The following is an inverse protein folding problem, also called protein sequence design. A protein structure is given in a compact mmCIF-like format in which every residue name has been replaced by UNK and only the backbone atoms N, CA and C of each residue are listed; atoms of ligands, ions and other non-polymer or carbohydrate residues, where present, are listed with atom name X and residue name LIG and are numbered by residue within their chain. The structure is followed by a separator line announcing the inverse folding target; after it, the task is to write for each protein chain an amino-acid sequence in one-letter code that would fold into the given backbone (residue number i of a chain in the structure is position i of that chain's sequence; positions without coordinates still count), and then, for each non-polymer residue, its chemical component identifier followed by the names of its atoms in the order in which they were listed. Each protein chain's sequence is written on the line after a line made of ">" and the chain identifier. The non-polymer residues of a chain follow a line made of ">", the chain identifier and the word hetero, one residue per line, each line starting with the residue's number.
data_IF_640929274217
#
_entry.id   IF_640929274217
#
_cell.length_a   1.000
_cell.length_b   1.000
_cell.length_c   1.000
_cell.angle_alpha   90.00
_cell.angle_beta   90.00
_cell.angle_gamma   90.00
#
_symmetry.space_group_name_H-M   'P 1'
#
loop_
_entity.id
_entity.type
_entity.pdbx_description
1 polymer ?
#
# COMPACT_ATOMS: atom_id res chain seq x y z
N UNK A 1 -14.62 -10.84 -11.62
CA UNK A 1 -13.45 -10.68 -11.81
C UNK A 1 -13.19 -9.70 -12.71
N UNK A 2 -12.78 -8.22 -11.81
CA UNK A 2 -12.01 -6.99 -12.76
C UNK A 2 -10.79 -6.97 -13.46
N UNK A 3 -10.48 -6.49 -14.56
CA UNK A 3 -9.68 -6.95 -15.37
C UNK A 3 -8.39 -5.61 -15.26
N UNK A 4 -7.41 -5.80 -14.77
CA UNK A 4 -5.97 -5.04 -14.35
C UNK A 4 -4.88 -5.41 -15.31
N UNK A 5 -4.94 -3.84 -16.32
CA UNK A 5 -3.41 -4.22 -16.79
C UNK A 5 -2.32 -4.26 -16.54
N UNK A 6 -1.52 -5.34 -16.56
CA UNK A 6 -0.30 -5.15 -16.11
C UNK A 6 1.33 -5.12 -16.42
N UNK A 7 2.27 -4.33 -16.41
CA UNK A 7 2.89 -4.23 -17.36
C UNK A 7 4.16 -4.51 -16.21
N UNK A 8 5.02 -5.65 -16.98
CA UNK A 8 6.81 -5.92 -16.58
C UNK A 8 6.99 -5.24 -17.02
N UNK A 9 8.62 -3.98 -16.19
CA UNK A 9 9.79 -3.34 -16.36
C UNK A 9 10.54 -3.77 -17.15
N UNK A 10 11.07 -5.30 -16.56
CA UNK A 10 11.90 -6.22 -17.09
C UNK A 10 11.23 -7.55 -17.20
N UNK A 11 11.72 -8.48 -18.12
CA UNK A 11 11.87 -9.91 -18.38
C UNK A 11 11.50 -11.16 -17.07
N UNK A 12 12.19 -10.60 -16.02
CA UNK A 12 12.81 -11.25 -14.62
C UNK A 12 11.63 -10.20 -13.37
N UNK A 13 10.94 -9.76 -14.25
CA UNK A 13 9.81 -9.41 -12.92
C UNK A 13 8.79 -10.56 -12.85
N UNK A 14 8.63 -11.13 -11.42
CA UNK A 14 7.34 -11.92 -11.59
C UNK A 14 6.00 -11.15 -11.23
N UNK A 15 5.71 -11.63 -11.74
CA UNK A 15 3.60 -11.05 -11.26
C UNK A 15 3.43 -11.78 -9.65
N UNK A 16 2.91 -10.83 -9.53
CA UNK A 16 1.86 -10.83 -8.09
C UNK A 16 0.73 -12.03 -8.73
N UNK A 17 0.85 -12.74 -7.32
CA UNK A 17 -0.62 -13.12 -7.62
C UNK A 17 -1.26 -13.95 -5.99
N UNK A 18 -2.93 -13.86 -6.32
CA UNK A 18 -3.63 -14.40 -5.51
C UNK A 18 -2.48 -15.69 -4.83
N UNK A 19 -2.42 -16.37 -3.18
CA UNK A 19 -1.84 -17.19 -2.83
C UNK A 19 -2.80 -18.76 -2.59
N UNK A 20 -3.91 -17.67 -2.24
CA UNK A 20 -5.43 -19.00 -1.72
C UNK A 20 -6.50 -18.08 -2.30
N UNK A 21 -7.71 -18.66 -2.55
CA UNK A 21 -9.25 -18.64 -3.27
C UNK A 21 -9.55 -16.92 -2.33
N UNK A 22 -9.18 -17.18 -1.45
CA UNK A 22 -9.95 -16.36 -0.05
C UNK A 22 -8.84 -15.07 0.12
N UNK A 23 -7.40 -15.42 -0.90
CA UNK A 23 -6.36 -13.61 -0.24
C UNK A 23 -7.09 -12.63 -1.05
N UNK A 24 -7.41 -11.44 -0.47
CA UNK A 24 -7.66 -10.07 -0.30
C UNK A 24 -6.73 -9.06 -0.74
N UNK A 25 -5.27 -10.05 -0.46
CA UNK A 25 -4.40 -9.14 -1.86
C UNK A 25 -3.47 -10.18 -2.12
N UNK A 26 -2.55 -9.33 -3.15
CA UNK A 26 -1.18 -9.72 -3.81
C UNK A 26 -0.17 -9.51 -2.83
N UNK A 27 0.75 -10.55 -2.89
CA UNK A 27 2.30 -9.53 -2.33
C UNK A 27 3.22 -9.52 -3.66
N UNK A 28 3.50 -8.04 -2.93
CA UNK A 28 4.69 -7.16 -3.87
C UNK A 28 6.14 -7.48 -3.72
N UNK A 29 6.98 -7.65 -4.82
CA UNK A 29 8.18 -8.20 -4.11
C UNK A 29 8.64 -7.04 -4.92
N UNK A 30 10.09 -6.78 -4.11
CA UNK A 30 11.19 -5.76 -4.31
C UNK A 30 11.82 -6.44 -5.79
N UNK A 31 11.85 -5.46 -7.08
CA UNK A 31 13.06 -5.82 -8.30
C UNK A 31 14.23 -5.01 -7.82
N UNK A 32 15.20 -4.98 -7.42
CA UNK A 32 16.77 -4.19 -7.31
C UNK A 32 17.79 -5.32 -7.23
N UNK A 33 18.93 -4.36 -7.98
CA UNK A 33 19.96 -4.92 -8.51
C UNK A 33 20.89 -5.59 -7.54
N UNK A 34 20.98 -4.60 -6.35
CA UNK A 34 21.46 -4.95 -5.18
C UNK A 34 20.93 -5.25 -3.85
N UNK A 35 21.55 -5.36 -3.19
CA UNK A 35 20.45 -5.75 -1.40
C UNK A 35 20.47 -4.08 -1.39
N UNK A 36 19.21 -3.96 -0.54
CA UNK A 36 19.13 -2.39 0.42
C UNK A 36 19.02 -2.60 1.68
N UNK A 37 19.89 -2.20 2.73
CA UNK A 37 19.93 -2.02 4.20
C UNK A 37 18.60 -1.20 4.05
N UNK A 38 17.64 -0.98 5.24
CA UNK A 38 17.03 0.10 5.98
C UNK A 38 17.38 0.16 7.10
N UNK A 39 17.84 1.43 7.73
CA UNK A 39 18.72 1.28 9.03
C UNK A 39 17.21 1.62 9.93
N UNK A 40 17.32 1.49 11.52
CA UNK A 40 16.39 1.57 12.26
C UNK A 40 15.99 3.22 11.84
N UNK A 41 14.67 3.32 12.14
CA UNK A 41 13.69 4.99 12.11
C UNK A 41 14.06 5.36 11.24
N UNK A 42 14.44 4.88 9.86
CA UNK A 42 14.93 5.21 8.00
C UNK A 42 13.85 4.57 7.05
N UNK A 43 13.39 5.28 6.30
CA UNK A 43 12.64 4.81 5.17
C UNK A 43 13.54 4.32 4.01
N UNK A 44 13.03 3.46 3.01
CA UNK A 44 13.55 3.47 1.43
C UNK A 44 12.26 3.18 0.65
N UNK A 45 12.58 3.87 -0.74
CA UNK A 45 11.65 3.83 -2.10
C UNK A 45 11.95 2.33 -2.85
N UNK A 46 11.26 1.32 -2.15
CA UNK A 46 11.50 -0.01 -3.23
C UNK A 46 10.65 -0.08 -4.25
N UNK A 47 11.72 -0.11 -5.10
CA UNK A 47 10.76 -0.41 -6.83
C UNK A 47 10.45 -1.69 -7.03
N UNK A 48 9.03 -2.44 -7.60
CA UNK A 48 8.96 -3.57 -7.86
C UNK A 48 8.96 -4.02 -9.34
N UNK A 49 9.36 -3.43 -10.04
CA UNK A 49 9.25 -3.61 -11.61
C UNK A 49 8.11 -3.76 -12.32
N UNK A 50 7.10 -2.77 -11.58
CA UNK A 50 5.45 -3.06 -12.22
C UNK A 50 5.35 -1.73 -12.89
N UNK A 51 3.87 -1.54 -13.89
CA UNK A 51 3.05 -0.69 -13.73
C UNK A 51 1.81 -1.08 -14.20
N UNK A 52 0.97 -0.59 -14.00
CA UNK A 52 -0.42 -0.94 -13.81
C UNK A 52 -1.32 -0.31 -14.84
N UNK A 53 -2.22 -0.46 -15.34
CA UNK A 53 -3.79 0.48 -15.37
C UNK A 53 -5.06 -0.42 -15.13
N UNK A 54 -5.97 0.50 -14.58
CA UNK A 54 -7.30 -0.44 -14.24
C UNK A 54 -8.34 0.53 -14.17
N UNK A 55 -10.32 0.47 -14.39
CA UNK A 55 -10.65 1.57 -14.18
C UNK A 55 -10.95 2.46 -13.43
N UNK A 56 -11.45 4.05 -13.52
CA UNK A 56 -11.22 4.51 -12.41
C UNK A 56 -12.29 4.19 -10.99
N UNK A 57 -13.33 3.19 -11.53
CA UNK A 57 -14.24 2.70 -10.52
C UNK A 57 -13.65 2.07 -9.68
N UNK A 58 -11.82 2.10 -9.33
CA UNK A 58 -11.13 1.45 -8.59
C UNK A 58 -9.47 2.27 -8.20
N UNK A 59 -9.40 1.89 -6.71
CA UNK A 59 -7.79 2.11 -6.61
C UNK A 59 -7.10 0.59 -6.41
N UNK A 60 -5.96 0.91 -5.99
CA UNK A 60 -5.22 -0.21 -5.62
C UNK A 60 -4.22 0.55 -4.18
N UNK A 61 -4.69 -0.06 -2.93
CA UNK A 61 -3.98 0.27 -1.96
C UNK A 61 -2.93 -0.19 -1.80
N UNK A 62 -1.82 -0.14 -1.67
CA UNK A 62 -0.44 -0.66 -1.09
C UNK A 62 -0.57 -0.60 0.58
N UNK A 63 -0.54 -1.81 1.20
CA UNK A 63 -0.75 -2.55 2.74
C UNK A 63 0.35 -3.09 3.28
N UNK A 64 0.91 -2.67 4.48
CA UNK A 64 2.26 -3.69 5.27
C UNK A 64 1.49 -5.58 5.03
N UNK A 65 2.72 -5.97 4.93
CA UNK A 65 2.55 -7.36 5.34
C UNK A 65 2.53 -7.78 6.91
N UNK A 66 1.63 -7.96 7.37
CA UNK A 66 1.61 -8.84 8.92
C UNK A 66 3.11 -9.47 9.15
N UNK A 67 3.59 -10.53 8.49
CA UNK A 67 3.99 -10.84 8.98
C UNK A 67 5.82 -10.02 9.49
N UNK A 68 5.86 -9.21 8.39
CA UNK A 68 6.98 -8.34 8.25
C UNK A 68 6.71 -7.33 9.43
N UNK A 69 6.02 -7.15 9.67
CA UNK A 69 5.35 -5.52 10.83
C UNK A 69 5.49 -6.59 12.09
N UNK A 70 5.13 -7.81 12.56
CA UNK A 70 5.58 -8.69 14.13
C UNK A 70 6.54 -9.12 14.39
N UNK A 71 7.34 -9.37 13.05
CA UNK A 71 8.87 -10.16 12.87
C UNK A 71 10.08 -9.31 13.16
N UNK A 72 9.99 -8.13 12.16
CA UNK A 72 10.85 -6.85 12.32
C UNK A 72 10.19 -5.57 12.36
N UNK A 73 9.29 -4.96 12.63
CA UNK A 73 8.83 -3.59 12.97
C UNK A 73 8.56 -2.78 11.58
N UNK A 74 8.62 -3.92 10.35
CA UNK A 74 8.50 -2.95 9.22
C UNK A 74 7.26 -2.42 8.94
N UNK A 75 6.83 -1.45 8.33
CA UNK A 75 6.00 -1.03 7.73
C UNK A 75 5.82 -0.47 6.30
N UNK A 76 4.96 -0.10 5.33
CA UNK A 76 4.79 0.79 4.38
C UNK A 76 4.49 2.28 5.30
N UNK A 77 5.17 3.00 4.72
CA UNK A 77 5.64 4.63 5.39
C UNK A 77 3.90 5.27 5.85
N UNK A 78 3.35 5.06 4.78
CA UNK A 78 2.17 6.19 4.17
C UNK A 78 1.10 5.23 3.49
N UNK A 79 1.13 3.88 5.02
CA UNK A 79 -0.07 3.24 4.61
C UNK A 79 -1.74 3.73 4.87
N UNK A 80 -2.45 2.75 4.35
CA UNK A 80 -2.53 2.43 3.05
C UNK A 80 -2.17 3.28 1.83
N UNK A 81 -1.17 2.97 1.49
CA UNK A 81 -0.29 3.69 -0.22
C UNK A 81 -1.65 3.80 -0.91
N UNK A 82 -2.02 4.74 -2.14
CA UNK A 82 -2.42 4.51 -2.74
C UNK A 82 -1.95 4.79 -4.15
N UNK A 83 -2.70 3.67 -5.10
CA UNK A 83 -2.19 4.30 -6.36
C UNK A 83 -3.26 4.33 -7.31
N UNK A 84 -3.52 5.73 -7.89
CA UNK A 84 -4.43 6.09 -8.54
C UNK A 84 -5.12 5.36 -10.07
N UNK A 85 -5.68 5.01 -10.48
CA UNK A 85 -6.30 4.14 -11.97
C UNK A 85 -5.32 5.13 -12.83
N UNK A 86 -5.64 6.49 -12.91
CA UNK A 86 -4.84 7.37 -13.93
C UNK A 86 -2.79 6.88 -14.23
N UNK A 87 -2.50 6.73 -13.08
CA UNK A 87 -1.33 6.19 -12.67
C UNK A 87 -0.16 5.56 -13.44
N UNK A 88 0.56 5.60 -14.48
CA UNK A 88 0.90 4.71 -15.34
C UNK A 88 3.01 4.68 -14.70
N UNK A 89 2.98 5.47 -14.00
CA UNK A 89 4.66 4.73 -13.00
C UNK A 89 4.65 3.91 -12.42
N UNK A 90 5.75 3.18 -12.51
CA UNK A 90 5.93 2.08 -11.62
C UNK A 90 5.88 2.05 -10.15
N UNK A 91 5.22 1.01 -9.57
CA UNK A 91 4.85 0.58 -8.36
C UNK A 91 6.44 0.71 -7.66
N UNK A 92 6.23 1.62 -6.83
CA UNK A 92 7.22 1.84 -5.79
C UNK A 92 6.88 2.14 -4.16
N UNK A 93 7.73 1.07 -3.24
CA UNK A 93 6.80 0.80 -2.05
C UNK A 93 7.71 1.80 -0.91
N UNK A 94 7.52 2.63 -0.12
CA UNK A 94 8.25 3.35 0.79
C UNK A 94 8.03 2.02 2.03
N UNK A 95 9.05 1.90 2.33
CA UNK A 95 9.29 1.13 3.77
C UNK A 95 9.76 1.46 4.72
N UNK A 96 9.28 1.36 5.78
CA UNK A 96 9.92 2.05 7.01
C UNK A 96 10.25 1.21 7.39
N UNK A 97 11.24 1.08 8.75
CA UNK A 97 11.69 0.41 9.98
C UNK A 97 11.70 1.42 11.05
N UNK A 98 10.70 0.47 11.95
CA UNK A 98 10.18 1.15 12.86
C UNK A 98 11.55 0.24 14.05
N UNK A 99 12.23 -0.55 13.93
CA UNK A 99 12.66 -1.61 14.84
C UNK A 99 14.14 -0.93 15.24
N UNK A 100 14.83 -1.45 15.98
CA UNK A 100 15.86 -1.25 16.53
C UNK A 100 17.11 -1.87 15.94
N UNK A 101 17.03 -2.84 14.84
CA UNK A 101 18.29 -3.21 13.78
C UNK A 101 17.84 -2.94 12.36
N UNK A 102 18.79 -2.69 11.47
CA UNK A 102 19.08 -3.00 10.30
C UNK A 102 18.06 -4.11 9.97
N UNK A 103 17.15 -3.31 8.64
CA UNK A 103 16.37 -4.89 7.83
C UNK A 103 17.18 -4.66 6.33
N UNK A 104 17.49 -5.93 5.96
CA UNK A 104 18.26 -6.01 4.73
C UNK A 104 17.03 -6.38 3.92
N UNK A 105 16.55 -5.49 2.51
CA UNK A 105 15.75 -6.62 1.30
C UNK A 105 16.58 -7.28 0.22
N UNK A 106 16.72 -8.05 -0.07
CA UNK A 106 16.72 -8.53 -1.19
C UNK A 106 15.94 -8.59 -2.78
N UNK A 107 16.48 -9.18 -3.49
CA UNK A 107 15.65 -9.08 -5.14
C UNK A 107 14.71 -10.10 -4.74
N UNK A 108 13.72 -10.01 -4.89
CA UNK A 108 12.53 -10.93 -5.18
C UNK A 108 12.16 -11.00 -3.59
N UNK A 109 12.51 -10.63 -2.24
CA UNK A 109 12.02 -10.50 -1.28
C UNK A 109 10.53 -9.72 -1.38
N UNK A 110 9.43 -10.27 -0.21
CA UNK A 110 8.19 -9.40 -0.35
C UNK A 110 7.67 -9.08 0.58
N UNK A 111 7.72 -7.41 -0.07
CA UNK A 111 8.00 -5.96 0.94
C UNK A 111 6.45 -5.69 1.43
N UNK A 112 5.53 -6.14 0.84
CA UNK A 112 4.31 -5.26 0.79
C UNK A 112 2.98 -6.17 0.36
N UNK A 113 1.99 -5.76 0.32
CA UNK A 113 0.62 -6.52 -0.31
C UNK A 113 0.22 -5.06 -1.03
N UNK A 114 -0.77 -5.81 -2.08
CA UNK A 114 -1.85 -4.58 -3.03
C UNK A 114 -2.89 -5.54 -3.25
N UNK A 115 -4.50 -4.80 -2.53
CA UNK A 115 -5.58 -4.93 -2.91
C UNK A 115 -5.96 -3.94 -3.94
N UNK A 116 -7.04 -4.45 -4.59
CA UNK A 116 -8.06 -3.85 -5.54
C UNK A 116 -9.20 -3.09 -4.79
N UNK A 117 -9.36 -2.17 -4.65
CA UNK A 117 -10.66 -1.46 -3.67
C UNK A 117 -11.33 -0.63 -4.24
N UNK A 118 -12.97 -0.49 -4.31
CA UNK A 118 -13.83 0.13 -5.41
C UNK A 118 -13.56 1.60 -4.58
N UNK A 119 -13.83 2.68 -5.67
CA UNK A 119 -13.57 3.89 -5.33
C UNK A 119 -14.80 4.46 -5.04
N UNK A 120 -15.63 5.49 -4.54
CA UNK A 120 -16.22 6.20 -4.36
C UNK A 120 -16.36 7.70 -4.03
N UNK A 121 -16.59 8.51 -5.51
CA UNK A 121 -16.09 9.74 -5.71
C UNK A 121 -17.50 10.71 -5.04
N UNK A 122 -16.75 11.44 -3.69
CA UNK A 122 -17.28 12.45 -2.99
C UNK A 122 -17.96 13.34 -3.99
N UNK A 123 -18.95 14.49 -4.34
CA UNK A 123 -19.19 15.60 -4.98
C UNK A 123 -19.18 16.33 -3.47
N UNK A 124 -18.71 17.68 -3.23
CA UNK A 124 -18.70 18.36 -2.19
C UNK A 124 -19.43 19.51 -2.65
N UNK A 125 -20.37 19.87 -1.54
CA UNK A 125 -21.64 20.89 -1.52
C UNK A 125 -21.13 22.08 -0.39
N UNK A 126 -20.73 23.08 -0.49
CA UNK A 126 -20.70 24.21 0.41
C UNK A 126 -21.83 24.64 1.34
N UNK A 127 -21.74 24.92 2.65
CA UNK A 127 -22.62 25.24 2.95
C UNK A 127 -22.46 25.75 4.24
N UNK A 128 -22.63 26.89 5.15
CA UNK A 128 -23.10 27.61 6.39
C UNK A 128 -23.26 26.74 7.65
N UNK A 129 -23.87 25.84 6.97
CA UNK A 129 -24.33 25.13 8.40
C UNK A 129 -24.61 23.35 7.89
N UNK A 130 -24.18 22.51 9.44
CA UNK A 130 -24.70 21.14 9.08
C UNK A 130 -25.30 20.62 9.79
N UNK A 131 -26.37 19.42 9.50
CA UNK A 131 -27.27 19.14 10.26
C UNK A 131 -27.02 18.34 11.84
N UNK A 132 -27.31 19.11 12.93
CA UNK A 132 -27.39 18.55 13.95
C UNK A 132 -27.09 17.47 14.45
N UNK A 133 -26.67 16.97 15.15
CA UNK A 133 -26.46 15.22 15.97
C UNK A 133 -26.37 15.31 17.16
N UNK A 134 -26.54 14.16 17.74
CA UNK A 134 -26.58 13.86 19.40
C UNK A 134 -25.09 13.59 19.75
N UNK A 135 -24.28 13.25 18.52
CA UNK A 135 -22.56 13.45 19.01
C UNK A 135 -22.13 14.71 19.27
N UNK A 136 -22.44 16.10 17.96
CA UNK A 136 -22.46 17.36 17.64
C UNK A 136 -20.77 17.11 17.88
N UNK A 137 -19.83 17.76 18.18
CA UNK A 137 -18.69 18.35 17.89
C UNK A 137 -17.80 17.27 19.02
N UNK A 138 -18.01 16.50 19.66
CA UNK A 138 -17.76 15.28 20.69
C UNK A 138 -16.25 14.63 19.44
N UNK A 139 -14.91 14.49 19.57
CA UNK A 139 -14.27 13.74 19.78
C UNK A 139 -13.09 13.55 20.27
N UNK A 140 -12.27 13.03 19.67
CA UNK A 140 -10.55 13.15 20.49
C UNK A 140 -11.15 12.32 21.74
N UNK A 141 -11.95 11.18 22.06
CA UNK A 141 -12.07 10.96 23.36
C UNK A 141 -12.88 11.03 24.36
N UNK A 142 -13.98 11.97 23.87
CA UNK A 142 -14.90 12.83 24.26
C UNK A 142 -16.34 11.52 25.23
N UNK A 143 -15.36 10.47 24.43
CA UNK A 143 -16.93 9.37 25.40
C UNK A 143 -16.18 8.34 26.23
N UNK A 144 -15.19 8.82 26.80
CA UNK A 144 -14.05 8.11 27.47
C UNK A 144 -13.28 7.28 27.53
N UNK A 145 -12.58 6.73 28.41
CA UNK A 145 -11.89 5.13 28.14
C UNK A 145 -12.72 4.36 28.19
#
# INVERSE_FOLDING_TARGET
>A
MVKVLIKKLSPQVKLPLYKTSGASGMDLMAYIKSSITIKPKTSSLIPTGLSIAFSEDFEIQIRPRSGLAVKHDITVLNTPGTIDSDYRGEIKVIIYNHGNNDFLINNGDRIAQMILTPVIKMELQETSDLPETIRGEGGFGSTGK
#
